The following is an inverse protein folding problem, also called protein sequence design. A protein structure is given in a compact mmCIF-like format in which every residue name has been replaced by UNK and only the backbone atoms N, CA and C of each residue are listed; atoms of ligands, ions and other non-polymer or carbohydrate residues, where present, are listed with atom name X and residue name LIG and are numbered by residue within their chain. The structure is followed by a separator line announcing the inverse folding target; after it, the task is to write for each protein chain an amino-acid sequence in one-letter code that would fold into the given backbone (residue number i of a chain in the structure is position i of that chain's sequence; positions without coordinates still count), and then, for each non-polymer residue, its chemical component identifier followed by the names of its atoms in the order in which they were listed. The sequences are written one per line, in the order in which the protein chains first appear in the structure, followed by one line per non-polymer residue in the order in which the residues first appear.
data_IF_157807183697
#
_entry.id   IF_157807183697
#
_cell.length_a   1.000
_cell.length_b   1.000
_cell.length_c   1.000
_cell.angle_alpha   90.00
_cell.angle_beta   90.00
_cell.angle_gamma   90.00
#
_symmetry.space_group_name_H-M   'P 1'
#
loop_
_entity.id
_entity.type
_entity.pdbx_description
1 polymer ?
#
# COMPACT_ATOMS: atom_id res chain seq x y z
N UNK A 1 8.92 -21.38 -7.35
CA UNK A 1 9.11 -20.29 -8.49
C UNK A 1 10.35 -19.66 -8.06
N UNK A 2 11.15 -19.31 -8.84
CA UNK A 2 12.65 -19.06 -9.34
C UNK A 2 12.89 -17.88 -9.69
N UNK A 3 13.27 -16.66 -8.66
CA UNK A 3 13.34 -15.54 -9.00
C UNK A 3 14.83 -15.01 -9.00
N UNK A 4 15.10 -14.39 -10.48
CA UNK A 4 16.60 -14.20 -10.50
C UNK A 4 16.52 -12.59 -10.57
N UNK A 5 17.46 -12.05 -9.67
CA UNK A 5 17.46 -10.61 -10.06
C UNK A 5 18.60 -9.71 -10.35
N UNK A 6 19.09 -9.08 -11.14
CA UNK A 6 20.17 -8.67 -11.52
C UNK A 6 20.13 -6.99 -11.76
N UNK A 7 21.73 -6.61 -11.59
CA UNK A 7 21.61 -5.34 -12.14
C UNK A 7 21.39 -4.86 -13.41
N UNK A 8 20.71 -3.60 -13.46
CA UNK A 8 20.39 -3.05 -15.22
C UNK A 8 21.73 -2.57 -16.37
N UNK A 9 22.98 -2.60 -15.48
CA UNK A 9 24.07 -2.63 -15.68
C UNK A 9 24.75 -4.26 -16.52
N UNK A 10 25.09 -4.28 -17.78
CA UNK A 10 25.67 -5.60 -18.08
C UNK A 10 26.91 -5.71 -17.41
N UNK A 11 27.63 -4.94 -17.37
CA UNK A 11 28.60 -5.18 -16.78
C UNK A 11 28.79 -4.99 -15.32
N UNK A 12 28.08 -5.28 -14.69
CA UNK A 12 27.96 -5.37 -13.07
C UNK A 12 27.70 -7.03 -12.69
N UNK A 13 28.57 -6.93 -11.26
CA UNK A 13 28.28 -8.17 -11.27
C UNK A 13 27.20 -8.56 -9.91
N UNK A 14 26.51 -7.88 -9.29
CA UNK A 14 25.53 -7.63 -8.72
C UNK A 14 23.81 -8.66 -9.27
N UNK A 15 23.77 -9.34 -7.98
CA UNK A 15 23.07 -10.38 -8.56
C UNK A 15 22.43 -11.24 -7.18
N UNK A 16 20.70 -11.21 -7.25
CA UNK A 16 20.30 -12.16 -6.39
C UNK A 16 19.10 -13.33 -7.14
N UNK A 17 19.77 -14.72 -6.46
CA UNK A 17 18.71 -15.54 -6.70
C UNK A 17 18.06 -16.02 -5.94
N UNK A 18 17.00 -16.42 -5.58
CA UNK A 18 16.30 -16.72 -4.95
C UNK A 18 15.08 -17.93 -5.42
N UNK A 19 14.46 -18.49 -4.01
CA UNK A 19 13.47 -19.58 -4.39
C UNK A 19 12.57 -19.72 -3.33
N UNK A 20 11.21 -19.86 -4.09
CA UNK A 20 10.07 -20.06 -3.16
C UNK A 20 10.82 -21.33 -2.09
N UNK A 21 10.34 -21.60 -0.55
CA UNK A 21 10.51 -21.88 0.37
C UNK A 21 9.66 -23.07 0.25
N UNK A 22 9.24 -24.42 -0.45
CA UNK A 22 8.23 -25.04 -0.81
C UNK A 22 7.16 -24.26 -0.99
N UNK A 23 6.05 -24.97 0.05
CA UNK A 23 4.33 -24.38 0.19
C UNK A 23 4.38 -23.07 1.13
N UNK A 24 5.05 -22.30 1.88
CA UNK A 24 5.00 -21.21 2.81
C UNK A 24 5.12 -19.85 1.98
N UNK A 25 4.89 -18.74 2.58
CA UNK A 25 4.85 -17.69 1.78
C UNK A 25 6.57 -16.73 2.17
N UNK A 26 7.92 -18.05 2.09
CA UNK A 26 8.78 -17.52 2.25
C UNK A 26 9.96 -17.16 1.03
N UNK A 27 10.98 -17.00 0.76
CA UNK A 27 12.26 -17.05 -0.20
C UNK A 27 13.38 -17.98 0.57
N UNK A 28 14.10 -18.57 -0.02
CA UNK A 28 15.46 -18.66 0.37
C UNK A 28 16.20 -17.96 -0.92
N UNK A 29 17.10 -17.47 -0.32
CA UNK A 29 18.80 -16.87 -0.89
C UNK A 29 19.04 -18.23 -1.31
N UNK A 30 18.93 -18.59 -2.80
CA UNK A 30 20.23 -19.34 -3.67
C UNK A 30 21.35 -18.63 -3.57
N UNK A 31 21.52 -17.42 -3.78
CA UNK A 31 22.91 -17.02 -4.34
C UNK A 31 22.87 -15.26 -3.92
N UNK A 32 23.60 -14.60 -3.60
CA UNK A 32 24.00 -13.18 -3.20
C UNK A 32 24.99 -12.45 -3.94
N UNK A 33 25.18 -11.21 -4.83
CA UNK A 33 26.31 -11.04 -5.45
C UNK A 33 25.89 -9.79 -4.72
N UNK A 34 26.50 -9.18 -3.63
CA UNK A 34 25.81 -7.87 -3.05
C UNK A 34 26.63 -6.87 -3.26
N UNK A 35 27.62 -6.46 -4.31
CA UNK A 35 29.15 -5.72 -4.95
C UNK A 35 28.12 -5.25 -6.24
N UNK A 36 27.97 -3.73 -6.27
CA UNK A 36 27.84 -2.95 -7.36
C UNK A 36 29.29 -2.58 -7.40
N UNK A 37 29.36 -2.52 -8.76
CA UNK A 37 30.35 -2.08 -10.21
C UNK A 37 30.17 -0.96 -10.73
N UNK A 38 28.81 -0.84 -10.68
CA UNK A 38 27.82 0.45 -11.75
C UNK A 38 27.71 1.67 -11.04
N UNK A 39 27.78 2.61 -11.82
CA UNK A 39 27.68 4.20 -11.34
C UNK A 39 26.29 4.26 -10.73
N UNK A 40 26.25 5.06 -9.95
CA UNK A 40 25.28 5.55 -9.01
C UNK A 40 23.81 5.82 -9.48
N UNK A 41 24.14 6.55 -10.95
CA UNK A 41 23.35 6.96 -11.91
C UNK A 41 22.58 5.92 -12.38
N UNK A 42 23.49 4.43 -13.24
CA UNK A 42 22.52 3.57 -13.51
C UNK A 42 21.73 2.50 -12.45
N UNK A 43 22.44 2.76 -10.99
CA UNK A 43 21.86 2.14 -9.76
C UNK A 43 20.25 2.48 -9.45
N UNK A 44 20.34 4.19 -10.16
CA UNK A 44 19.27 4.78 -9.60
C UNK A 44 18.00 5.45 -11.17
N UNK A 45 18.41 4.91 -12.07
CA UNK A 45 18.28 5.62 -13.38
C UNK A 45 16.45 5.43 -13.70
N UNK A 46 16.68 4.30 -13.53
CA UNK A 46 14.91 3.47 -13.15
C UNK A 46 14.60 3.39 -11.97
N UNK A 47 13.96 3.99 -11.26
CA UNK A 47 13.46 3.88 -9.68
C UNK A 47 11.94 3.54 -10.12
N UNK A 48 12.54 2.19 -10.47
CA UNK A 48 10.96 1.01 -10.73
C UNK A 48 11.25 -0.06 -9.72
N UNK A 49 12.25 -0.22 -8.83
CA UNK A 49 12.49 -0.98 -7.62
C UNK A 49 10.86 -0.95 -6.42
N UNK A 50 10.41 0.58 -6.70
CA UNK A 50 8.78 0.55 -5.88
C UNK A 50 7.12 0.83 -6.48
N UNK A 51 6.90 0.20 -7.33
CA UNK A 51 5.60 0.65 -7.53
C UNK A 51 4.94 1.02 -6.65
N UNK A 52 3.99 1.58 -7.28
CA UNK A 52 2.46 2.65 -6.97
C UNK A 52 2.30 1.55 -5.10
N UNK A 53 1.64 0.29 -5.95
CA UNK A 53 0.91 -0.74 -5.29
C UNK A 53 1.72 -1.22 -4.10
N UNK A 54 2.83 -0.94 -4.51
CA UNK A 54 4.20 -1.94 -3.14
C UNK A 54 3.98 -0.57 -1.76
N UNK A 55 4.34 0.85 -2.30
CA UNK A 55 4.53 2.16 -1.51
C UNK A 55 3.36 1.57 -0.45
N UNK A 56 2.00 1.60 -1.16
CA UNK A 56 0.68 2.13 -0.37
C UNK A 56 0.80 0.80 0.60
N UNK A 57 0.60 -0.68 0.16
CA UNK A 57 0.79 -2.16 0.76
C UNK A 57 2.20 -1.34 2.00
N UNK A 58 3.05 -0.97 2.01
CA UNK A 58 4.23 -0.55 2.69
C UNK A 58 3.54 0.39 3.96
N UNK A 59 2.54 1.30 3.36
CA UNK A 59 2.14 2.53 4.60
C UNK A 59 0.97 2.83 4.74
N UNK A 60 -0.10 1.55 3.93
CA UNK A 60 -1.26 1.25 4.92
C UNK A 60 -1.62 1.49 6.45
N UNK A 61 -0.63 1.04 7.16
CA UNK A 61 -1.59 0.58 8.69
C UNK A 61 -0.76 2.15 9.27
N UNK A 62 0.16 3.01 8.65
CA UNK A 62 -0.34 4.38 8.94
C UNK A 62 -1.44 5.05 8.84
N UNK A 63 -2.25 4.57 8.76
CA UNK A 63 -3.84 4.60 8.44
C UNK A 63 -4.75 3.90 8.89
N UNK A 64 -4.12 2.92 9.77
CA UNK A 64 -5.30 2.63 10.69
C UNK A 64 -6.24 3.30 11.56
N UNK A 65 -6.22 4.55 11.87
CA UNK A 65 -6.85 5.55 12.39
C UNK A 65 -6.63 6.72 11.32
N UNK A 66 -7.82 6.86 10.37
CA UNK A 66 -7.48 7.79 9.27
C UNK A 66 -7.55 9.25 9.76
N UNK A 67 -7.62 9.65 10.94
CA UNK A 67 -6.85 11.05 10.99
C UNK A 67 -5.95 10.95 11.65
N UNK A 68 -5.04 9.98 11.63
CA UNK A 68 -3.13 9.89 11.37
C UNK A 68 -2.62 10.98 10.64
N UNK A 69 -2.18 12.14 10.79
CA UNK A 69 -1.04 13.05 9.77
C UNK A 69 0.10 12.47 9.32
N UNK A 70 -0.67 11.71 7.82
CA UNK A 70 0.60 11.44 7.30
C UNK A 70 0.88 11.91 5.92
N UNK A 71 1.41 12.68 5.84
CA UNK A 71 1.70 13.04 4.73
C UNK A 71 2.48 13.22 3.87
N UNK A 72 2.54 13.44 2.60
CA UNK A 72 3.88 12.65 1.19
C UNK A 72 5.06 13.16 1.96
N UNK A 73 5.29 13.65 2.40
CA UNK A 73 6.92 14.37 2.48
C UNK A 73 7.05 13.18 3.39
N UNK A 74 6.37 13.03 5.22
CA UNK A 74 6.31 12.03 5.97
C UNK A 74 6.90 10.49 4.86
N UNK A 75 5.80 10.29 4.28
CA UNK A 75 6.05 8.93 3.49
C UNK A 75 7.16 9.08 2.55
N UNK A 76 8.17 9.86 1.87
CA UNK A 76 9.28 10.14 1.48
C UNK A 76 10.45 10.10 2.40
N UNK A 77 10.40 10.92 3.16
CA UNK A 77 11.30 10.58 4.63
C UNK A 77 11.46 9.04 5.09
N UNK A 78 10.47 8.70 5.37
CA UNK A 78 10.18 7.02 5.60
C UNK A 78 10.76 6.03 4.94
N UNK A 79 10.32 6.09 3.41
CA UNK A 79 10.64 5.33 2.87
C UNK A 79 12.14 5.08 2.34
N UNK A 80 13.22 6.19 2.43
CA UNK A 80 14.48 6.31 2.61
C UNK A 80 15.45 6.25 3.62
N UNK A 81 14.44 6.25 4.86
CA UNK A 81 15.11 5.89 6.32
C UNK A 81 15.36 4.07 6.32
N UNK A 82 13.77 3.68 6.30
CA UNK A 82 13.08 2.68 6.72
C UNK A 82 13.53 1.80 5.77
N UNK A 83 13.69 1.85 4.44
CA UNK A 83 14.21 1.47 3.28
C UNK A 83 14.95 1.50 1.89
N UNK A 84 15.71 2.60 2.53
CA UNK A 84 16.75 2.85 1.38
C UNK A 84 16.29 3.70 -0.03
N UNK A 85 14.98 3.76 -0.22
CA UNK A 85 14.45 3.69 -1.33
C UNK A 85 13.95 5.56 -1.79
N UNK A 86 14.64 6.12 -2.65
CA UNK A 86 14.09 7.28 -2.98
C UNK A 86 13.15 7.64 -3.37
N UNK A 87 11.76 8.32 -3.36
CA UNK A 87 11.13 8.61 -3.86
C UNK A 87 10.65 9.96 -4.49
N UNK A 88 10.17 10.02 -5.49
CA UNK A 88 9.64 11.18 -6.41
C UNK A 88 8.06 11.50 -5.42
N UNK A 89 7.67 13.24 -5.19
CA UNK A 89 6.64 13.43 -5.30
C UNK A 89 5.46 13.06 -5.49
N UNK A 90 5.65 12.99 -6.47
CA UNK A 90 4.17 12.30 -7.12
C UNK A 90 4.27 10.33 -7.00
N UNK A 91 5.08 9.97 -7.11
CA UNK A 91 4.94 8.58 -7.07
C UNK A 91 4.74 8.20 -5.53
N UNK A 92 5.33 8.83 -4.23
CA UNK A 92 4.42 8.81 -3.04
C UNK A 92 3.45 9.22 -2.94
N UNK A 93 2.98 10.74 -3.14
CA UNK A 93 1.42 11.01 -3.35
C UNK A 93 0.63 9.52 -4.38
N UNK A 94 0.69 9.23 -5.17
CA UNK A 94 0.09 8.46 -5.98
C UNK A 94 -0.04 6.96 -4.96
N UNK A 95 0.87 6.96 -4.45
CA UNK A 95 0.93 5.31 -3.46
C UNK A 95 -0.30 5.94 -2.32
N UNK A 96 -0.45 7.24 -1.75
CA UNK A 96 -0.98 7.51 -0.75
C UNK A 96 -2.34 7.62 -1.23
N UNK A 97 -2.68 7.95 -2.36
CA UNK A 97 -4.29 7.88 -2.83
C UNK A 97 -4.74 6.57 -3.13
N UNK A 98 -3.90 5.46 -3.09
CA UNK A 98 -4.18 3.89 -3.41
C UNK A 98 -4.48 3.97 -1.78
N UNK A 99 -4.89 4.04 -0.68
CA UNK A 99 -5.20 3.83 0.36
C UNK A 99 -6.45 4.36 0.74
N UNK A 100 -7.06 3.17 0.62
CA UNK A 100 -8.95 3.60 1.61
C UNK A 100 -8.97 3.07 3.11
N UNK A 101 -9.19 3.31 3.62
CA UNK A 101 -9.73 3.22 5.30
C UNK A 101 -11.30 3.26 5.42
N UNK A 102 -11.77 2.07 5.52
CA UNK A 102 -13.43 1.45 6.01
C UNK A 102 -13.49 1.78 7.81
N UNK A 103 -14.63 2.29 8.23
CA UNK A 103 -14.55 2.34 9.87
C UNK A 103 -15.64 2.64 9.99
N UNK A 104 -15.97 1.87 11.29
CA UNK A 104 -17.81 1.76 11.70
C UNK A 104 -17.65 2.74 13.02
N UNK A 105 -19.14 2.79 12.79
CA UNK A 105 -19.81 4.11 14.16
C UNK A 105 -21.06 4.35 14.37
N UNK A 106 -21.10 3.65 15.47
CA UNK A 106 -22.52 3.02 16.21
C UNK A 106 -23.22 4.39 16.20
N UNK A 107 -24.61 3.89 15.80
CA UNK A 107 -25.46 5.52 15.90
C UNK A 107 -26.09 5.49 16.99
N UNK A 108 -26.43 6.68 18.17
CA UNK A 108 -26.95 6.80 19.36
C UNK A 108 -28.51 7.15 19.11
N UNK A 109 -29.04 6.46 17.76
CA UNK A 109 -30.56 6.47 17.56
C UNK A 109 -31.33 6.05 18.22
N UNK A 110 -32.50 6.01 17.96
CA UNK A 110 -33.72 4.77 18.77
C UNK A 110 -33.47 3.57 17.23
N UNK A 111 -33.32 3.60 16.36
CA UNK A 111 -32.94 2.77 15.39
C UNK A 111 -31.61 2.53 15.87
N UNK A 112 -31.46 1.58 16.36
CA UNK A 112 -30.09 0.50 16.47
C UNK A 112 -29.22 0.46 14.87
N UNK A 113 -28.19 0.51 15.17
CA UNK A 113 -27.41 0.72 14.09
C UNK A 113 -25.59 1.08 13.55
N UNK A 114 -24.83 0.63 12.72
CA UNK A 114 -23.78 1.41 12.26
C UNK A 114 -23.77 1.63 11.06
N UNK A 115 -22.76 3.17 11.09
CA UNK A 115 -22.54 3.74 10.13
C UNK A 115 -21.26 3.26 9.95
N UNK A 116 -20.97 2.77 8.42
CA UNK A 116 -19.96 2.11 7.49
C UNK A 116 -19.46 3.36 7.02
N UNK A 117 -18.08 3.45 7.03
CA UNK A 117 -17.34 4.63 6.17
C UNK A 117 -16.42 4.06 5.30
N UNK A 118 -16.71 4.03 3.91
CA UNK A 118 -15.39 4.44 3.14
C UNK A 118 -14.51 5.91 2.83
N UNK A 119 -13.44 6.26 3.06
CA UNK A 119 -12.55 7.16 3.30
C UNK A 119 -11.23 7.18 2.82
N UNK A 120 -10.51 8.17 2.31
CA UNK A 120 -9.36 8.31 1.62
C UNK A 120 -8.88 9.60 2.19
N UNK A 121 -7.82 9.62 2.54
CA UNK A 121 -6.88 11.33 2.64
C UNK A 121 -6.17 11.89 1.25
N UNK A 122 -6.94 13.59 1.10
CA UNK A 122 -5.71 13.93 0.11
C UNK A 122 -4.59 14.19 0.30
N UNK A 123 -3.77 14.89 -0.17
CA UNK A 123 -2.73 15.40 0.17
C UNK A 123 -2.29 16.42 1.40
N UNK A 124 -3.27 17.32 1.38
CA UNK A 124 -3.39 17.90 2.65
C UNK A 124 -3.77 17.47 3.78
N UNK A 125 -3.74 15.89 3.70
CA UNK A 125 -4.09 15.05 5.55
C UNK A 125 -5.85 15.56 5.66
N UNK A 126 -6.21 16.06 4.35
CA UNK A 126 -8.25 15.79 4.51
C UNK A 126 -8.93 14.47 4.60
N UNK A 127 -9.67 14.40 5.08
CA UNK A 127 -10.46 12.52 5.09
C UNK A 127 -11.22 13.16 3.80
N UNK A 128 -11.72 12.41 2.69
CA UNK A 128 -12.76 12.64 2.04
C UNK A 128 -13.52 11.20 2.14
N UNK A 129 -15.12 10.90 2.19
CA UNK A 129 -15.71 9.72 2.31
C UNK A 129 -15.81 9.31 0.66
N UNK A 130 -15.62 8.29 0.29
CA UNK A 130 -15.81 7.75 -0.70
C UNK A 130 -17.20 7.19 -1.46
N UNK A 131 -17.71 6.36 0.07
CA UNK A 131 -18.80 5.44 0.19
C UNK A 131 -19.36 5.51 1.84
N UNK A 132 -20.65 5.21 2.27
CA UNK A 132 -21.28 5.00 3.32
C UNK A 132 -22.19 4.18 3.53
N UNK A 133 -22.72 3.64 4.60
CA UNK A 133 -24.17 2.92 4.58
C UNK A 133 -24.16 2.93 5.87
N UNK A 134 -25.82 3.00 6.19
CA UNK A 134 -25.93 2.28 7.31
C UNK A 134 -26.91 1.18 7.35
N UNK A 135 -25.98 0.36 8.63
CA UNK A 135 -26.22 -1.36 8.74
C UNK A 135 -26.74 -1.60 10.14
N UNK A 136 -27.22 -2.21 9.71
CA UNK A 136 -28.10 -2.87 11.20
C UNK A 136 -27.15 -3.12 12.34
N UNK A 137 -25.91 -3.90 12.16
CA UNK A 137 -24.38 -4.09 12.92
C UNK A 137 -23.44 -4.43 11.93
N UNK A 138 -22.46 -4.02 12.89
CA UNK A 138 -20.81 -4.50 11.90
C UNK A 138 -20.90 -6.13 11.85
N UNK A 139 -21.03 -6.55 10.70
CA UNK A 139 -21.13 -8.10 10.86
C UNK A 139 -20.46 -8.43 8.99
N UNK A 140 -19.99 -9.50 9.57
CA UNK A 140 -19.63 -10.47 7.81
C UNK A 140 -20.21 -10.17 6.41
N UNK A 141 -22.23 -10.27 6.53
CA UNK A 141 -22.76 -9.89 6.01
C UNK A 141 -23.08 -8.51 5.19
N UNK A 142 -23.29 -7.60 6.47
CA UNK A 142 -23.10 -5.85 5.92
C UNK A 142 -22.08 -5.73 5.55
N UNK A 143 -21.01 -6.08 5.86
CA UNK A 143 -19.51 -5.38 5.52
C UNK A 143 -19.27 -6.33 4.18
N UNK A 144 -19.62 -7.63 3.82
CA UNK A 144 -19.29 -8.30 2.46
C UNK A 144 -20.18 -7.35 1.32
N UNK A 145 -21.64 -6.85 1.76
CA UNK A 145 -22.72 -6.13 1.18
C UNK A 145 -22.04 -5.20 0.49
N UNK A 146 -21.67 -4.24 1.80
CA UNK A 146 -21.17 -3.16 1.63
C UNK A 146 -19.71 -3.26 0.36
N UNK A 147 -18.93 -4.07 0.98
CA UNK A 147 -17.37 -4.07 -0.18
C UNK A 147 -18.03 -4.46 -1.41
N UNK A 148 -18.79 -5.47 -1.86
CA UNK A 148 -19.44 -5.76 -3.38
C UNK A 148 -19.99 -4.39 -3.82
N UNK A 149 -21.04 -3.86 -3.36
CA UNK A 149 -21.76 -2.54 -3.57
C UNK A 149 -19.93 -1.37 -4.11
N UNK A 150 -19.72 -1.13 -2.34
CA UNK A 150 -18.47 0.01 -2.70
C UNK A 150 -17.91 -0.93 -4.39
N UNK A 151 -17.03 -1.66 -4.45
CA UNK A 151 -16.35 -1.96 -5.65
C UNK A 151 -17.16 -2.19 -6.66
N UNK A 152 -18.69 -2.16 -6.80
CA UNK A 152 -19.32 -1.93 -7.98
C UNK A 152 -19.92 -0.60 -8.66
N UNK A 153 -19.71 0.52 -7.39
CA UNK A 153 -19.79 2.02 -7.58
C UNK A 153 -18.66 2.59 -7.51
N UNK A 154 -16.93 2.09 -7.09
CA UNK A 154 -16.12 3.37 -7.47
C UNK A 154 -15.15 2.48 -7.89
N UNK A 155 -15.11 1.13 -8.80
CA UNK A 155 -14.73 0.39 -9.48
C UNK A 155 -13.57 -0.51 -9.13
N UNK A 156 -13.51 -1.42 -9.31
CA UNK A 156 -11.97 -1.96 -8.87
C UNK A 156 -10.74 -1.23 -9.76
N UNK A 157 -9.74 -0.66 -8.48
CA UNK A 157 -9.04 -0.41 -8.87
C UNK A 157 -7.62 -1.19 -8.10
N UNK A 158 -6.71 -1.69 -9.53
CA UNK A 158 -5.96 -2.33 -9.38
C UNK A 158 -4.95 -2.37 -8.41
N UNK A 159 -4.52 -2.34 -7.61
CA UNK A 159 -3.37 -2.10 -6.46
C UNK A 159 -4.14 -1.60 -5.39
N UNK A 160 -5.13 -0.77 -5.58
CA UNK A 160 -5.79 -0.18 -3.79
C UNK A 160 -5.87 -0.87 -2.76
N UNK A 161 -5.18 -0.36 -1.54
CA UNK A 161 -5.23 -0.98 -0.48
C UNK A 161 -6.74 -0.59 0.02
N UNK A 162 -7.38 -1.54 1.56
CA UNK A 162 -8.17 -0.99 1.94
C UNK A 162 -7.49 -1.25 3.51
N UNK A 163 -7.70 -0.26 4.28
CA UNK A 163 -7.36 -1.15 5.43
C UNK A 163 -9.00 -0.81 6.51
N UNK A 164 -9.09 -2.00 7.05
CA UNK A 164 -10.23 -1.73 7.98
C UNK A 164 -9.44 -2.88 9.38
N UNK A 165 -10.26 -2.69 10.41
CA UNK A 165 -10.33 -2.77 12.04
C UNK A 165 -10.02 -4.56 11.92
#
# INVERSE_FOLDING_TARGET
MNILVKCLDQNCKWLLRASKNGNINQFIVQRLFNTHSCSLEIRFKDKRQATISFIADVIKDKFTNIKTKYNVVDIIRDMKHDHNVELKYNKAWRSKEKVGVVDGTFLKSSYRGTLLVAATQDVGDKIFSLAFVVVDSENDLSCEWFFQNFRKAYGGREGMVIVSD
#
